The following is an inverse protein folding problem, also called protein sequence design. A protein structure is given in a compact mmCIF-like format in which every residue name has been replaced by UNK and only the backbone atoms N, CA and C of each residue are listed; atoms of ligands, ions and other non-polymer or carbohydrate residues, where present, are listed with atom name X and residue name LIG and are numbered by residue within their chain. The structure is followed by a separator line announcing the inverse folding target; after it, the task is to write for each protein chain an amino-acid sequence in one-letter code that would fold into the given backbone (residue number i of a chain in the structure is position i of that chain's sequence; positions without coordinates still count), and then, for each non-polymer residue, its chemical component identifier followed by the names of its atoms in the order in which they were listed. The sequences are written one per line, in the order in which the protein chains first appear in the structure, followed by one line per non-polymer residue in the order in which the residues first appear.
data_IF_082430155013
#
_entry.id   IF_082430155013
#
_cell.length_a   1.000
_cell.length_b   1.000
_cell.length_c   1.000
_cell.angle_alpha   90.00
_cell.angle_beta   90.00
_cell.angle_gamma   90.00
#
_symmetry.space_group_name_H-M   'P 1'
#
loop_
_entity.id
_entity.type
_entity.pdbx_description
1 polymer ?
#
# COMPACT_ATOMS: atom_id res chain seq x y z
N UNK A 1 29.50 85.02 19.59
CA UNK A 1 29.90 84.75 18.34
C UNK A 1 29.41 83.09 18.37
N UNK A 2 29.28 82.76 16.94
CA UNK A 2 28.66 81.10 16.73
C UNK A 2 26.83 81.14 16.90
N UNK A 3 25.82 80.79 16.30
CA UNK A 3 25.99 80.70 14.68
C UNK A 3 24.29 80.24 14.31
N UNK A 4 23.32 80.77 13.78
CA UNK A 4 22.12 80.15 13.81
C UNK A 4 22.57 78.80 13.11
N UNK A 5 21.34 77.91 12.58
CA UNK A 5 20.89 76.76 11.93
C UNK A 5 19.20 76.49 12.63
N UNK A 6 18.15 76.96 12.00
CA UNK A 6 17.23 76.13 11.27
C UNK A 6 16.75 74.73 11.46
N UNK A 7 15.91 74.88 12.35
CA UNK A 7 15.32 73.30 12.11
C UNK A 7 13.95 72.94 11.11
N UNK A 8 14.21 72.22 9.66
CA UNK A 8 13.33 71.62 8.79
C UNK A 8 13.30 70.08 9.19
N UNK A 9 12.10 70.05 10.27
CA UNK A 9 11.61 68.60 10.45
C UNK A 9 10.85 68.16 8.68
N UNK A 10 11.24 67.28 7.81
CA UNK A 10 10.77 66.57 7.20
C UNK A 10 9.32 65.27 7.21
N UNK A 11 8.45 65.56 6.66
CA UNK A 11 7.66 64.84 6.79
C UNK A 11 7.73 63.49 6.44
N UNK A 12 7.98 62.88 7.04
CA UNK A 12 8.36 60.88 6.69
C UNK A 12 6.79 60.44 6.00
N UNK A 13 6.60 60.27 5.04
CA UNK A 13 5.55 59.51 4.50
C UNK A 13 5.46 58.04 4.51
N UNK A 14 4.30 57.16 5.02
CA UNK A 14 4.71 55.96 5.70
C UNK A 14 4.13 55.32 4.63
N UNK A 15 5.19 54.46 3.74
CA UNK A 15 4.69 53.65 2.29
C UNK A 15 4.52 52.36 3.40
N UNK A 16 2.88 52.24 3.22
CA UNK A 16 2.48 51.24 3.48
C UNK A 16 2.66 50.09 2.04
N UNK A 17 3.74 49.31 2.37
CA UNK A 17 4.07 47.71 1.41
C UNK A 17 2.97 46.72 1.91
N UNK A 18 2.21 46.71 0.98
CA UNK A 18 1.16 45.93 0.67
C UNK A 18 2.15 44.41 0.27
N UNK A 19 2.63 43.90 1.50
CA UNK A 19 3.19 42.26 1.14
C UNK A 19 1.65 41.65 0.49
N UNK A 20 1.88 41.06 -0.57
CA UNK A 20 1.50 39.94 -1.36
C UNK A 20 1.51 39.29 -0.50
N UNK A 21 1.12 38.14 0.44
CA UNK A 21 0.54 37.26 1.09
C UNK A 21 0.64 36.46 -0.04
N UNK A 22 2.15 35.43 -0.85
CA UNK A 22 1.46 34.17 -1.31
C UNK A 22 1.00 33.18 -0.28
N UNK A 23 -0.43 32.89 -1.14
CA UNK A 23 -0.63 31.79 -0.47
C UNK A 23 -0.14 30.71 -0.82
N UNK A 24 0.59 29.81 0.26
CA UNK A 24 1.83 29.22 0.58
C UNK A 24 0.70 28.06 0.57
N UNK A 25 0.68 26.59 -0.47
CA UNK A 25 0.30 25.42 -0.54
C UNK A 25 -1.48 25.26 -0.20
N UNK A 26 -1.69 25.00 -1.39
CA UNK A 26 -2.78 23.92 -1.57
C UNK A 26 -2.21 22.72 -1.05
N UNK A 27 -2.52 22.23 0.13
CA UNK A 27 -1.90 20.96 0.66
C UNK A 27 -1.43 19.93 -0.42
N UNK A 28 -0.22 19.92 -0.94
CA UNK A 28 -0.35 18.70 -1.86
C UNK A 28 -0.86 17.46 -1.99
N UNK A 29 -1.01 16.94 -2.71
CA UNK A 29 -2.06 15.53 -2.36
C UNK A 29 -0.51 14.75 -2.15
N UNK A 30 -0.35 14.01 -1.48
CA UNK A 30 0.60 12.79 -1.18
C UNK A 30 0.64 12.08 -2.80
N UNK A 31 2.06 11.96 -3.74
CA UNK A 31 1.82 11.29 -5.30
C UNK A 31 1.30 9.76 -4.92
N UNK A 32 1.56 8.74 -3.31
CA UNK A 32 1.31 7.64 -3.35
C UNK A 32 -0.33 8.13 -3.33
N UNK A 33 -0.57 8.52 -2.31
CA UNK A 33 -2.40 9.27 -2.65
C UNK A 33 -3.35 8.61 -3.85
N UNK A 34 -2.70 9.72 -5.08
CA UNK A 34 -2.96 9.97 -5.78
C UNK A 34 -2.82 8.38 -7.31
N UNK A 35 -1.17 7.96 -6.87
CA UNK A 35 -1.64 6.88 -7.57
C UNK A 35 -2.19 5.79 -6.86
N UNK A 36 -2.28 5.73 -6.18
CA UNK A 36 -3.60 4.63 -5.32
C UNK A 36 -5.12 4.79 -5.86
N UNK A 37 -5.68 6.19 -5.76
CA UNK A 37 -6.66 6.33 -6.78
C UNK A 37 -6.67 6.23 -7.79
N UNK A 38 -5.74 6.14 -8.40
CA UNK A 38 -5.48 5.39 -9.67
C UNK A 38 -5.51 3.72 -10.01
N UNK A 39 -5.35 3.09 -9.07
CA UNK A 39 -5.18 1.99 -9.26
C UNK A 39 -6.58 1.37 -8.59
N UNK A 40 -7.42 2.00 -7.15
CA UNK A 40 -8.96 1.49 -6.86
C UNK A 40 -9.85 2.02 -8.42
N UNK A 41 -9.86 3.11 -9.30
CA UNK A 41 -10.58 3.28 -10.44
C UNK A 41 -10.36 2.41 -10.96
N UNK A 42 -9.16 2.06 -11.56
CA UNK A 42 -8.85 0.72 -12.43
C UNK A 42 -9.72 -0.27 -11.87
N UNK A 43 -9.59 -0.92 -10.53
CA UNK A 43 -9.74 -2.33 -10.31
C UNK A 43 -11.74 -2.23 -10.25
N UNK A 44 -12.10 -1.36 -9.53
CA UNK A 44 -13.18 -0.65 -9.35
C UNK A 44 -14.13 -1.08 -11.18
N UNK A 45 -13.39 -0.35 -12.17
CA UNK A 45 -13.45 -0.61 -13.45
C UNK A 45 -13.85 -1.83 -14.13
N UNK A 46 -12.35 -2.88 -13.49
CA UNK A 46 -12.36 -3.88 -13.82
C UNK A 46 -13.64 -5.32 -13.10
N UNK A 47 -13.75 -4.66 -11.80
CA UNK A 47 -15.01 -5.36 -11.48
C UNK A 47 -16.33 -5.64 -12.12
N UNK A 48 -16.51 -4.19 -12.17
CA UNK A 48 -18.12 -3.63 -13.02
C UNK A 48 -17.97 -4.74 -14.26
N UNK A 49 -16.73 -4.85 -15.03
CA UNK A 49 -16.59 -5.07 -16.13
C UNK A 49 -17.37 -7.14 -15.69
N UNK A 50 -16.82 -7.73 -15.15
CA UNK A 50 -16.69 -9.08 -14.34
C UNK A 50 -18.40 -8.89 -14.05
N UNK A 51 -18.94 -8.57 -13.88
CA UNK A 51 -20.68 -8.03 -13.78
C UNK A 51 -20.92 -7.57 -12.39
N UNK A 52 -19.70 -7.49 -11.37
CA UNK A 52 -19.92 -7.10 -9.94
C UNK A 52 -20.57 -5.49 -9.96
N UNK A 53 -21.58 -5.44 -9.24
CA UNK A 53 -21.97 -4.12 -8.65
C UNK A 53 -21.66 -3.81 -7.27
N UNK A 54 -20.54 -3.11 -7.05
CA UNK A 54 -20.93 -2.53 -5.48
C UNK A 54 -21.00 -1.62 -5.07
N UNK A 55 -21.67 -1.72 -4.06
CA UNK A 55 -22.55 -0.75 -3.57
C UNK A 55 -21.65 1.03 -3.36
N UNK A 56 -19.98 0.55 -3.27
CA UNK A 56 -19.16 1.48 -2.96
C UNK A 56 -18.12 1.59 -3.79
N UNK A 57 -16.94 2.73 -3.49
CA UNK A 57 -15.79 2.05 -4.02
C UNK A 57 -14.65 2.63 -2.62
N UNK A 58 -13.88 2.08 -2.60
CA UNK A 58 -13.36 2.44 -1.53
C UNK A 58 -12.44 4.25 -1.99
N UNK A 59 -12.31 4.38 -0.45
CA UNK A 59 -11.89 5.59 -0.30
C UNK A 59 -9.83 5.18 -0.59
N UNK A 60 -9.66 6.38 -0.08
CA UNK A 60 -7.87 6.34 0.16
C UNK A 60 -7.83 6.76 1.62
N UNK A 61 -7.01 6.57 2.40
CA UNK A 61 -5.84 7.38 3.57
C UNK A 61 -5.16 7.34 3.61
N UNK A 62 -4.23 8.34 3.79
CA UNK A 62 -2.75 8.41 4.40
C UNK A 62 -2.65 8.22 5.82
N UNK A 63 -1.90 7.22 6.43
CA UNK A 63 -2.23 7.69 7.72
C UNK A 63 -0.33 7.13 8.10
N UNK A 64 0.07 8.12 9.24
CA UNK A 64 1.64 8.10 9.58
C UNK A 64 1.97 6.65 10.63
N UNK A 65 0.97 5.67 10.25
CA UNK A 65 1.43 4.71 11.44
C UNK A 65 2.51 3.34 10.81
N UNK A 66 2.63 2.46 11.49
CA UNK A 66 3.30 1.10 11.12
C UNK A 66 2.91 0.62 10.33
N UNK A 67 1.36 0.72 9.95
CA UNK A 67 0.36 -0.12 8.66
C UNK A 67 1.63 0.66 7.89
N UNK A 68 1.81 -0.04 6.50
CA UNK A 68 2.28 0.36 5.37
C UNK A 68 1.27 0.17 4.14
N UNK A 69 0.40 -0.81 4.38
CA UNK A 69 -0.54 -1.28 4.05
C UNK A 69 -1.75 -1.66 4.52
N UNK A 70 -3.11 -1.34 4.21
CA UNK A 70 -4.14 -2.15 4.96
C UNK A 70 -5.30 -2.06 4.31
N UNK A 71 -6.85 -2.84 4.59
CA UNK A 71 -8.01 -2.50 4.47
C UNK A 71 -8.77 -1.85 5.28
N UNK A 72 -9.37 -1.19 5.86
CA UNK A 72 -10.01 -0.83 6.49
C UNK A 72 -11.78 -1.07 6.26
N UNK A 73 -11.80 -2.19 6.54
CA UNK A 73 -13.58 -2.85 6.46
C UNK A 73 -14.75 -1.67 6.92
N UNK A 74 -14.14 -1.04 7.97
CA UNK A 74 -15.02 0.07 8.67
C UNK A 74 -15.50 1.36 7.85
N UNK A 75 -14.60 1.56 7.52
CA UNK A 75 -14.67 2.92 6.51
C UNK A 75 -14.80 2.84 4.98
N UNK A 76 -14.06 1.89 4.69
CA UNK A 76 -14.15 1.16 3.53
C UNK A 76 -13.14 1.69 2.73
N UNK A 77 -11.63 2.12 3.38
CA UNK A 77 -10.57 3.10 2.89
C UNK A 77 -9.41 1.65 3.12
N UNK A 78 -8.74 2.35 1.40
CA UNK A 78 -6.67 1.46 1.26
C UNK A 78 -6.24 2.68 2.09
N UNK A 79 -6.23 2.17 3.42
CA UNK A 79 -4.61 3.05 4.54
C UNK A 79 -3.75 2.73 3.67
N UNK A 80 -2.69 3.51 3.63
CA UNK A 80 -1.32 3.75 3.35
C UNK A 80 -0.41 4.49 4.50
N UNK A 81 0.93 4.42 4.06
CA UNK A 81 1.53 5.07 4.58
C UNK A 81 2.84 5.73 3.45
N UNK A 82 3.27 6.70 3.90
CA UNK A 82 4.25 7.93 3.01
C UNK A 82 5.66 7.14 3.43
N UNK A 83 6.56 7.04 2.69
CA UNK A 83 7.92 6.27 2.73
C UNK A 83 8.41 7.51 3.63
N UNK A 84 7.93 9.08 3.38
CA UNK A 84 8.63 9.80 4.12
C UNK A 84 8.34 9.92 5.45
N UNK A 85 7.20 9.65 5.92
CA UNK A 85 6.91 9.48 7.19
C UNK A 85 7.07 8.42 7.91
N UNK A 86 8.09 7.49 6.91
CA UNK A 86 8.38 5.96 7.74
C UNK A 86 9.31 6.27 8.94
N UNK A 87 9.17 5.27 10.02
CA UNK A 87 10.20 5.51 11.01
C UNK A 87 11.53 4.61 10.74
N UNK A 88 12.49 5.35 10.89
CA UNK A 88 13.67 4.51 10.67
C UNK A 88 14.13 3.26 10.15
N UNK A 89 13.67 2.79 11.52
CA UNK A 89 13.65 1.34 11.39
C UNK A 89 12.92 0.45 10.37
N UNK A 90 11.53 0.76 10.00
CA UNK A 90 11.20 0.93 8.78
C UNK A 90 11.88 0.88 7.43
N UNK A 91 12.30 1.98 8.05
CA UNK A 91 12.89 2.76 6.39
C UNK A 91 14.21 1.47 6.12
N UNK A 92 15.41 1.00 7.18
CA UNK A 92 15.96 0.63 7.06
C UNK A 92 15.65 -1.19 6.74
N UNK A 93 14.47 -1.31 7.13
CA UNK A 93 14.11 -3.11 7.26
C UNK A 93 13.64 -2.81 4.86
N UNK A 94 13.52 -1.87 5.28
CA UNK A 94 12.87 -1.34 3.60
C UNK A 94 14.22 -1.53 2.53
N UNK A 95 15.51 -1.42 3.21
CA UNK A 95 16.88 -0.86 2.58
C UNK A 95 17.28 -1.88 2.21
N UNK A 96 16.92 -3.21 3.67
CA UNK A 96 17.15 -4.65 3.25
C UNK A 96 16.71 -5.34 2.43
N UNK A 97 15.70 -5.18 2.13
CA UNK A 97 15.02 -5.67 0.80
C UNK A 97 14.99 -5.09 -0.35
N UNK A 98 15.50 -4.06 -0.34
CA UNK A 98 15.63 -3.15 -1.56
C UNK A 98 16.92 -4.22 -2.04
N UNK A 99 18.17 -4.09 -1.21
CA UNK A 99 19.07 -4.71 -1.27
C UNK A 99 19.12 -6.05 -2.04
N UNK A 100 18.35 -6.94 -1.13
CA UNK A 100 17.88 -8.81 -1.83
C UNK A 100 17.11 -8.61 -2.48
N UNK A 101 16.32 -7.51 -3.26
CA UNK A 101 15.09 -7.26 -4.24
C UNK A 101 15.99 -7.97 -5.46
N UNK A 102 15.13 -8.39 -6.78
CA UNK A 102 15.53 -8.46 -8.05
C UNK A 102 15.36 -7.31 -8.85
N UNK A 103 14.86 -6.40 -8.49
CA UNK A 103 14.25 -5.32 -9.05
C UNK A 103 15.24 -4.15 -9.26
N UNK A 104 16.45 -3.94 -8.27
CA UNK A 104 17.30 -3.33 -8.30
C UNK A 104 17.01 -1.72 -7.63
N UNK A 105 15.69 -1.89 -7.08
CA UNK A 105 15.22 -0.08 -6.96
C UNK A 105 15.48 0.24 -5.45
N UNK A 106 15.30 1.53 -5.60
CA UNK A 106 16.04 2.33 -4.08
C UNK A 106 15.02 1.93 -2.89
N UNK A 107 15.71 1.99 -1.65
CA UNK A 107 14.76 1.60 -0.97
C UNK A 107 13.48 2.34 -0.77
N UNK A 108 13.00 3.60 -1.49
CA UNK A 108 11.99 4.13 -1.79
C UNK A 108 10.92 3.65 -2.66
N UNK A 109 11.97 3.19 -3.84
CA UNK A 109 11.11 2.76 -5.07
C UNK A 109 10.71 1.47 -4.18
N UNK A 110 11.67 0.63 -3.30
CA UNK A 110 10.98 -1.00 -3.19
C UNK A 110 9.80 -0.62 -2.24
N UNK A 111 9.62 0.34 -1.37
CA UNK A 111 8.16 0.56 -0.25
C UNK A 111 7.49 1.25 -1.50
N UNK A 112 7.72 2.18 -2.36
CA UNK A 112 6.31 2.21 -3.36
C UNK A 112 6.06 1.36 -4.42
N UNK A 113 6.90 0.42 -4.88
CA UNK A 113 6.78 -1.06 -5.69
C UNK A 113 5.76 -1.92 -4.90
N UNK A 114 6.33 -2.57 -3.41
CA UNK A 114 5.36 -3.35 -2.23
C UNK A 114 4.10 -2.44 -1.84
N UNK A 115 4.14 -1.52 -1.33
CA UNK A 115 3.13 -0.94 -0.13
C UNK A 115 2.12 0.22 -0.85
N UNK A 116 2.54 0.24 -2.06
CA UNK A 116 2.06 1.76 -2.84
C UNK A 116 1.73 1.10 -4.48
N UNK A 117 1.54 -0.37 -4.54
CA UNK A 117 1.37 -0.56 -6.11
C UNK A 117 0.93 -2.04 -5.88
N UNK A 118 1.98 -2.63 -5.19
CA UNK A 118 1.56 -4.46 -5.96
C UNK A 118 0.63 -4.44 -5.05
N UNK A 119 0.55 -4.34 -3.74
CA UNK A 119 -0.62 -4.77 -2.61
C UNK A 119 -1.71 -3.96 -2.40
N UNK A 120 -1.61 -3.21 -2.74
CA UNK A 120 -2.83 -2.40 -3.16
C UNK A 120 -4.07 -3.25 -4.18
N UNK A 121 -3.81 -3.75 -4.90
CA UNK A 121 -4.89 -4.88 -5.63
C UNK A 121 -5.35 -5.86 -4.52
N UNK A 122 -3.99 -5.77 -3.48
CA UNK A 122 -4.36 -7.02 -2.34
C UNK A 122 -5.51 -6.47 -1.60
N UNK A 123 -5.44 -5.33 -1.11
CA UNK A 123 -6.17 -4.84 -0.20
C UNK A 123 -7.65 -4.56 -0.69
N UNK A 124 -7.24 -4.48 -2.45
CA UNK A 124 -9.00 -4.54 -2.89
C UNK A 124 -9.77 -5.84 -3.02
N UNK A 125 -8.55 -6.82 -2.80
CA UNK A 125 -9.05 -8.07 -2.54
C UNK A 125 -9.78 -8.69 -1.60
N UNK A 126 -9.45 -7.97 -0.75
CA UNK A 126 -10.01 -7.87 1.20
C UNK A 126 -11.34 -7.51 0.74
N UNK A 127 -11.68 -6.41 0.06
CA UNK A 127 -12.35 -5.36 -0.09
C UNK A 127 -13.81 -6.31 -1.30
N UNK A 128 -13.23 -7.17 -2.01
CA UNK A 128 -13.81 -7.79 -2.88
C UNK A 128 -14.44 -8.82 -2.05
N UNK A 129 -13.52 -9.68 -0.85
CA UNK A 129 -14.07 -10.76 -0.25
C UNK A 129 -15.22 -10.30 0.87
N UNK A 130 -15.32 -8.61 1.41
CA UNK A 130 -16.39 -8.31 1.79
C UNK A 130 -17.49 -8.00 1.09
N UNK A 131 -17.42 -7.89 0.06
CA UNK A 131 -18.88 -7.47 -0.74
C UNK A 131 -19.59 -8.94 -0.70
N UNK A 132 -19.12 -10.24 -1.07
CA UNK A 132 -19.88 -11.51 -1.04
C UNK A 132 -19.82 -12.46 0.52
N UNK A 133 -19.20 -11.84 0.95
CA UNK A 133 -19.18 -12.15 2.83
C UNK A 133 -18.57 -13.38 2.69
N UNK A 134 -17.17 -13.58 1.96
CA UNK A 134 -16.52 -14.65 2.41
C UNK A 134 -15.05 -14.19 3.44
N UNK A 135 -14.66 -12.63 3.48
CA UNK A 135 -14.24 -12.18 4.53
C UNK A 135 -14.70 -12.79 5.86
N UNK A 136 -16.36 -12.52 6.09
CA UNK A 136 -16.38 -13.54 7.70
C UNK A 136 -16.79 -15.15 7.10
N UNK A 137 -16.62 -15.75 6.10
CA UNK A 137 -16.84 -17.22 5.80
C UNK A 137 -15.74 -17.82 5.94
N UNK A 138 -14.70 -17.41 5.24
CA UNK A 138 -13.53 -18.47 5.28
C UNK A 138 -12.48 -17.67 6.48
N UNK A 139 -11.27 -18.41 6.68
CA UNK A 139 -10.34 -18.08 8.04
C UNK A 139 -9.44 -17.22 7.32
N UNK A 140 -8.73 -16.84 8.05
CA UNK A 140 -7.48 -15.51 7.37
C UNK A 140 -6.16 -16.00 6.67
N UNK A 141 -6.26 -17.05 6.63
CA UNK A 141 -4.83 -18.19 5.77
C UNK A 141 -5.42 -17.82 4.53
N UNK A 142 -7.16 -17.96 4.59
CA UNK A 142 -7.79 -18.19 3.10
C UNK A 142 -8.01 -17.22 2.22
N UNK A 143 -8.62 -16.27 3.17
CA UNK A 143 -8.46 -14.43 2.94
C UNK A 143 -6.93 -14.06 2.03
N UNK A 144 -6.29 -14.20 2.57
CA UNK A 144 -4.82 -13.53 2.29
C UNK A 144 -4.34 -14.27 0.78
N UNK A 145 -4.95 -15.84 0.72
CA UNK A 145 -4.20 -16.18 -0.57
C UNK A 145 -4.88 -15.71 -1.57
N UNK A 146 -6.41 -15.77 -1.15
CA UNK A 146 -7.64 -15.48 -2.00
C UNK A 146 -6.93 -13.93 -2.45
N UNK A 147 -7.06 -12.77 -1.70
CA UNK A 147 -6.33 -11.30 -2.31
C UNK A 147 -5.50 -11.20 -2.56
N UNK A 148 -4.07 -12.04 -2.51
CA UNK A 148 -2.44 -12.12 -3.64
C UNK A 148 -2.81 -12.93 -4.75
N UNK A 149 -4.51 -13.40 -4.92
CA UNK A 149 -4.28 -13.76 -6.23
C UNK A 149 -5.09 -13.50 -6.94
N UNK A 150 -5.89 -12.47 -6.46
CA UNK A 150 -7.11 -11.09 -7.04
C UNK A 150 -5.99 -10.19 -7.49
N UNK A 151 -5.12 -9.89 -6.59
CA UNK A 151 -4.26 -8.92 -7.31
C UNK A 151 -3.03 -9.27 -8.27
N UNK A 152 -2.59 -10.59 -8.41
CA UNK A 152 -1.98 -11.62 -9.43
C UNK A 152 -2.68 -11.29 -10.61
N UNK A 153 -3.94 -11.59 -10.65
CA UNK A 153 -5.13 -11.78 -11.64
C UNK A 153 -5.50 -10.18 -12.13
N UNK A 154 -6.02 -9.26 -11.42
CA UNK A 154 -5.57 -7.74 -11.83
C UNK A 154 -4.50 -7.09 -12.21
N UNK A 155 -3.28 -7.43 -12.21
CA UNK A 155 -1.65 -7.17 -12.58
C UNK A 155 -2.02 -7.68 -14.05
N UNK A 156 -2.58 -8.71 -14.27
CA UNK A 156 -2.37 -9.62 -15.21
C UNK A 156 -3.10 -8.97 -16.48
N UNK A 157 -4.11 -8.41 -16.04
CA UNK A 157 -5.24 -7.69 -17.33
C UNK A 157 -4.92 -7.29 -18.46
N UNK A 158 -3.81 -5.98 -17.98
CA UNK A 158 -3.29 -5.88 -19.35
C UNK A 158 -1.81 -6.02 -19.65
N UNK A 159 -1.51 -6.37 -20.89
CA UNK A 159 0.18 -6.64 -21.57
C UNK A 159 1.07 -6.31 -20.90
N UNK A 160 1.44 -5.20 -20.43
CA UNK A 160 2.39 -4.99 -19.77
C UNK A 160 2.44 -5.43 -18.37
N UNK A 161 1.58 -5.67 -17.40
CA UNK A 161 1.49 -5.83 -15.91
C UNK A 161 1.17 -7.56 -16.00
N UNK A 162 1.20 -8.18 -17.22
CA UNK A 162 1.09 -9.41 -17.46
C UNK A 162 2.87 -9.74 -17.41
N UNK A 163 3.38 -8.76 -18.41
CA UNK A 163 4.50 -8.85 -18.50
C UNK A 163 5.46 -8.80 -17.27
N UNK A 164 5.11 -7.80 -16.50
CA UNK A 164 5.90 -7.62 -15.24
C UNK A 164 5.70 -8.83 -13.71
N UNK A 165 4.65 -9.14 -14.13
CA UNK A 165 4.05 -9.38 -12.68
C UNK A 165 4.92 -10.73 -12.27
N UNK A 166 6.04 -11.56 -12.62
CA UNK A 166 6.74 -12.46 -12.35
C UNK A 166 8.04 -11.92 -11.98
N UNK A 167 8.05 -10.90 -12.03
CA UNK A 167 9.43 -10.24 -11.58
C UNK A 167 8.96 -9.88 -10.72
N UNK A 168 7.68 -8.89 -10.11
CA UNK A 168 7.32 -8.57 -8.94
C UNK A 168 7.11 -9.11 -7.88
N UNK A 169 6.37 -10.26 -8.29
CA UNK A 169 6.30 -11.26 -7.27
C UNK A 169 7.48 -11.88 -6.77
N UNK A 170 8.90 -12.26 -7.63
CA UNK A 170 9.61 -12.75 -7.62
C UNK A 170 10.70 -11.58 -6.63
N UNK A 171 10.51 -10.36 -6.48
CA UNK A 171 10.55 -9.19 -6.06
C UNK A 171 10.35 -9.18 -4.07
N UNK A 172 8.93 -9.28 -4.22
CA UNK A 172 8.64 -9.56 -2.75
C UNK A 172 8.71 -10.77 -2.30
N UNK A 173 8.74 -11.72 -2.72
CA UNK A 173 9.01 -13.21 -2.38
C UNK A 173 10.28 -13.19 -2.15
N UNK A 174 11.38 -13.28 -2.62
CA UNK A 174 12.63 -13.31 -2.28
C UNK A 174 13.52 -13.01 -1.34
N UNK A 175 12.95 -11.89 -0.75
CA UNK A 175 13.82 -11.72 0.63
C UNK A 175 12.55 -12.24 2.13
N UNK A 176 11.38 -12.03 1.70
CA UNK A 176 10.87 -12.94 2.53
C UNK A 176 10.97 -14.46 2.47
N UNK A 177 10.92 -15.26 2.04
CA UNK A 177 11.21 -16.52 1.59
C UNK A 177 12.39 -16.72 2.39
N UNK A 178 13.64 -15.72 2.42
CA UNK A 178 14.91 -15.84 3.78
C UNK A 178 14.58 -15.66 4.85
N UNK A 179 13.34 -15.56 5.57
CA UNK A 179 13.00 -15.33 6.93
C UNK A 179 13.18 -16.38 7.39
N UNK A 180 13.19 -16.52 8.85
CA UNK A 180 13.13 -18.09 9.64
C UNK A 180 11.99 -18.56 9.65
N UNK A 181 12.00 -19.65 9.10
CA UNK A 181 10.31 -20.01 9.20
C UNK A 181 9.90 -20.13 11.22
N UNK A 182 8.72 -19.43 11.06
CA UNK A 182 8.20 -19.47 12.46
C UNK A 182 7.06 -20.76 12.98
N UNK A 183 6.84 -21.71 12.23
CA UNK A 183 6.81 -22.83 12.00
C UNK A 183 7.21 -23.98 13.24
N UNK A 184 6.96 -24.18 14.30
CA UNK A 184 7.22 -25.42 15.48
C UNK A 184 7.22 -26.59 14.21
N UNK A 185 8.73 -27.10 14.37
CA UNK A 185 8.89 -28.38 13.54
C UNK A 185 7.74 -29.41 13.80
N UNK A 186 7.11 -29.64 12.39
CA UNK A 186 6.02 -30.59 12.52
C UNK A 186 4.89 -30.45 12.90
N UNK A 187 4.45 -28.78 12.79
CA UNK A 187 3.21 -28.38 13.22
C UNK A 187 2.78 -27.81 11.23
N UNK A 188 1.76 -28.18 11.37
CA UNK A 188 0.84 -27.42 9.72
C UNK A 188 1.36 -25.58 10.18
N UNK A 189 1.59 -25.19 8.99
CA UNK A 189 1.76 -23.66 9.41
C UNK A 189 0.53 -23.05 8.78
N UNK A 190 -0.67 -23.43 8.25
CA UNK A 190 -2.34 -22.96 8.25
C UNK A 190 -2.85 -23.22 9.84
N UNK A 191 -2.40 -24.20 10.25
CA UNK A 191 -3.31 -24.50 11.32
C UNK A 191 -2.57 -23.21 12.55
N UNK A 192 -1.33 -23.14 12.08
CA UNK A 192 -0.21 -22.63 13.48
C UNK A 192 -0.49 -20.89 13.27
N UNK A 193 -0.70 -20.57 11.90
CA UNK A 193 -1.33 -19.10 11.85
C UNK A 193 -2.75 -18.86 12.24
N UNK A 194 -3.56 -19.73 11.94
CA UNK A 194 -4.93 -19.20 13.01
C UNK A 194 -4.66 -19.57 14.61
N UNK A 195 -4.18 -20.32 14.75
CA UNK A 195 -4.47 -20.38 16.42
C UNK A 195 -3.09 -19.13 16.68
N UNK A 196 -2.38 -18.30 16.13
CA UNK A 196 -1.19 -17.66 16.85
C UNK A 196 -0.95 -16.08 15.88
N UNK A 197 -2.46 -15.63 15.10
CA UNK A 197 -2.40 -14.69 14.08
C UNK A 197 -1.89 -13.50 14.84
N UNK A 198 -2.67 -12.74 16.24
CA UNK A 198 -2.33 -11.69 17.07
C UNK A 198 -0.93 -11.59 17.41
N UNK A 199 -0.40 -13.06 17.46
CA UNK A 199 0.88 -12.77 17.83
C UNK A 199 2.13 -12.83 17.01
N UNK A 200 1.45 -13.42 15.41
CA UNK A 200 2.24 -13.35 14.73
C UNK A 200 2.31 -11.81 13.90
N UNK A 201 1.14 -11.04 13.92
CA UNK A 201 1.12 -9.98 13.41
C UNK A 201 1.90 -8.67 14.23
N UNK A 202 2.35 -9.13 15.53
CA UNK A 202 3.23 -8.22 16.31
C UNK A 202 4.77 -8.62 16.28
N UNK A 203 5.02 -9.60 15.32
CA UNK A 203 6.34 -9.78 15.04
C UNK A 203 6.57 -9.51 13.70
N UNK A 204 7.04 -8.29 12.76
CA UNK A 204 7.31 -8.61 11.43
C UNK A 204 8.21 -9.28 10.84
N UNK A 205 8.87 -10.27 11.28
CA UNK A 205 9.39 -11.61 10.80
C UNK A 205 8.50 -12.77 10.39
N UNK A 206 8.22 -13.04 11.34
CA UNK A 206 7.11 -13.97 11.44
C UNK A 206 6.28 -13.80 10.45
N UNK A 207 5.36 -12.64 10.58
CA UNK A 207 4.13 -12.06 9.74
C UNK A 207 5.01 -11.88 8.05
N UNK A 208 6.07 -11.43 7.82
CA UNK A 208 6.80 -11.38 6.90
C UNK A 208 7.09 -12.90 5.98
N UNK A 209 7.23 -13.45 6.45
CA UNK A 209 7.53 -14.62 6.45
C UNK A 209 6.38 -15.40 5.55
N UNK A 210 5.22 -15.27 6.46
CA UNK A 210 3.59 -15.92 5.85
C UNK A 210 2.79 -14.76 5.03
N UNK A 211 3.38 -13.91 4.82
CA UNK A 211 3.21 -13.17 3.87
C UNK A 211 3.94 -13.51 2.32
N UNK A 212 5.40 -14.04 2.45
CA UNK A 212 5.76 -14.28 1.49
C UNK A 212 5.58 -15.84 1.10
N UNK A 213 4.79 -16.72 2.29
CA UNK A 213 4.51 -17.85 1.79
C UNK A 213 2.82 -17.78 1.39
N UNK A 214 2.26 -16.62 1.10
CA UNK A 214 0.56 -16.32 0.85
C UNK A 214 0.61 -16.25 -0.76
N UNK A 215 1.87 -15.05 -1.12
CA UNK A 215 2.15 -14.87 -2.32
C UNK A 215 2.68 -16.11 -3.22
N UNK A 216 3.20 -16.45 -2.58
CA UNK A 216 4.45 -17.75 -3.05
C UNK A 216 2.95 -19.11 -3.24
N UNK A 217 2.18 -19.32 -2.49
CA UNK A 217 1.11 -20.06 -2.68
C UNK A 217 0.05 -19.30 -4.10
N UNK A 218 -0.48 -18.11 -3.60
CA UNK A 218 -1.18 -17.69 -5.05
C UNK A 218 -0.68 -17.44 -6.03
N UNK A 219 0.63 -17.53 -6.29
CA UNK A 219 1.54 -17.37 -7.89
C UNK A 219 1.22 -18.82 -8.23
N UNK A 220 1.00 -20.04 -7.60
CA UNK A 220 1.28 -21.30 -7.71
C UNK A 220 -0.25 -21.31 -8.61
N UNK A 221 -1.00 -20.92 -7.79
CA UNK A 221 -2.54 -21.12 -7.80
C UNK A 221 -3.16 -20.17 -9.45
N UNK A 222 -2.43 -19.41 -9.53
CA UNK A 222 -2.27 -17.97 -10.53
C UNK A 222 -3.12 -18.44 -11.77
N UNK A 223 -3.49 -19.87 -12.06
CA UNK A 223 -3.78 -19.99 -13.68
C UNK A 223 -4.87 -20.84 -13.34
N UNK A 224 -5.38 -20.85 -12.42
CA UNK A 224 -6.59 -22.08 -11.82
C UNK A 224 -8.04 -21.30 -12.08
N UNK A 225 -7.91 -19.91 -12.26
CA UNK A 225 -9.39 -19.29 -12.25
C UNK A 225 -8.68 -17.60 -13.10
N UNK A 226 -9.47 -16.95 -13.23
CA UNK A 226 -9.39 -16.07 -13.87
C UNK A 226 -9.79 -14.78 -12.82
N UNK A 227 -9.42 -13.05 -13.35
CA UNK A 227 -9.80 -12.57 -12.62
C UNK A 227 -11.25 -12.62 -12.44
N UNK A 228 -12.19 -12.44 -13.73
CA UNK A 228 -13.79 -12.43 -12.93
C UNK A 228 -13.97 -13.71 -12.21
N UNK A 229 -13.75 -14.92 -12.58
CA UNK A 229 -14.13 -16.12 -11.32
C UNK A 229 -13.58 -15.62 -9.79
N UNK A 230 -12.65 -15.10 -9.49
CA UNK A 230 -12.19 -14.55 -8.25
C UNK A 230 -13.12 -13.83 -7.27
N UNK A 231 -13.27 -13.15 -9.00
CA UNK A 231 -14.17 -11.27 -7.92
C UNK A 231 -15.34 -12.10 -7.85
N UNK A 232 -15.95 -12.60 -9.00
CA UNK A 232 -17.36 -13.00 -9.30
C UNK A 232 -17.58 -14.21 -9.54
N UNK A 233 -17.62 -15.41 -8.30
CA UNK A 233 -17.94 -16.84 -8.60
C UNK A 233 -19.60 -16.80 -8.43
N UNK A 234 -19.45 -17.56 -9.38
CA UNK A 234 -20.61 -17.88 -9.65
C UNK A 234 -21.38 -18.92 -9.28
#
# INVERSE_FOLDING_TARGET
MRKRILGVVAMLGLAIAVGAQAQTGADAVDPAEAATKVIIDRFDAAIRACGLTPPFVPGVAMVSSSTLVSYDTERHLVQQSSWADMPPEIQGLVAAWAEAGTLGLSPEGQFGEIFNSLLVPHELGHYVAQLDGRLEREDSWTNEILANRIAIAFWSLEPEGKAAIADRVANFTGFLNALPDPVPAGQDPHTYFESNYAALGADPAAYGWYQGAFMTTAWNLRDEDTFCGLVNPA
#
